data_IF_298188606333
#
_entry.id   IF_298188606333
#
_cell.length_a   1.000
_cell.length_b   1.000
_cell.length_c   1.000
_cell.angle_alpha   90.00
_cell.angle_beta   90.00
_cell.angle_gamma   90.00
#
_symmetry.space_group_name_H-M   'P 1'
#
loop_
_entity.id
_entity.type
_entity.pdbx_description
1 polymer ?
#
# COMPACT_ATOMS: atom_id res chain seq x y z
N UNK A 1 -23.02 -29.64 -11.41
CA UNK A 1 -23.92 -28.25 -11.66
C UNK A 1 -23.99 -27.81 -9.79
N UNK A 2 -22.71 -27.23 -9.47
CA UNK A 2 -23.28 -26.20 -8.13
C UNK A 2 -23.44 -25.57 -8.38
N UNK A 3 -24.77 -24.95 -8.61
CA UNK A 3 -25.44 -23.55 -8.04
C UNK A 3 -24.69 -23.22 -7.09
N UNK A 4 -23.85 -22.08 -7.19
CA UNK A 4 -23.09 -21.16 -5.96
C UNK A 4 -23.91 -20.35 -6.11
N UNK A 5 -24.23 -20.16 -4.47
CA UNK A 5 -25.02 -19.22 -3.41
C UNK A 5 -25.39 -17.64 -4.62
N UNK A 6 -25.72 -16.93 -4.57
CA UNK A 6 -25.76 -15.51 -4.82
C UNK A 6 -24.74 -15.18 -3.81
N UNK A 7 -23.88 -13.96 -4.31
CA UNK A 7 -22.70 -13.55 -2.71
C UNK A 7 -23.61 -12.40 -2.23
N UNK A 8 -23.57 -12.88 -1.05
CA UNK A 8 -24.43 -12.24 -0.26
C UNK A 8 -23.50 -10.32 -0.08
N UNK A 9 -24.72 -9.25 0.72
CA UNK A 9 -24.16 -8.07 0.75
C UNK A 9 -23.50 -8.44 2.40
N UNK A 10 -22.45 -7.77 2.65
CA UNK A 10 -21.87 -7.28 4.12
C UNK A 10 -21.78 -6.66 4.32
N UNK A 11 -21.79 -5.56 5.36
CA UNK A 11 -21.70 -3.69 5.91
C UNK A 11 -20.24 -4.57 6.84
N UNK A 12 -19.45 -3.73 6.96
CA UNK A 12 -18.55 -3.98 7.60
C UNK A 12 -18.15 -2.78 8.47
N UNK A 13 -17.61 -2.39 9.92
CA UNK A 13 -17.51 -1.33 10.21
C UNK A 13 -16.08 -1.46 10.67
N UNK A 14 -15.10 -0.15 10.22
CA UNK A 14 -13.99 0.10 10.57
C UNK A 14 -13.60 0.89 11.44
N UNK A 15 -12.15 0.62 11.88
CA UNK A 15 -11.95 1.60 13.45
C UNK A 15 -9.99 1.39 13.35
N UNK A 16 -9.38 2.76 13.41
CA UNK A 16 -8.12 2.99 13.61
C UNK A 16 -7.58 4.20 14.55
N UNK A 17 -7.12 4.03 15.40
CA UNK A 17 -5.94 4.74 16.09
C UNK A 17 -4.52 5.04 16.06
N UNK A 18 -4.30 3.95 15.64
CA UNK A 18 -2.38 3.93 15.10
C UNK A 18 -2.32 4.31 13.50
N UNK A 19 -1.75 5.24 13.54
CA UNK A 19 -1.50 6.01 11.87
C UNK A 19 -2.66 5.84 11.14
N UNK A 20 -3.95 5.92 11.60
CA UNK A 20 -5.29 5.89 10.94
C UNK A 20 -5.54 5.70 10.01
N UNK A 21 -4.95 6.79 9.11
CA UNK A 21 -5.24 7.55 7.76
C UNK A 21 -4.41 6.47 6.71
N UNK A 22 -3.45 6.19 7.17
CA UNK A 22 -2.88 4.68 6.58
C UNK A 22 -3.40 3.53 7.13
N UNK A 23 -3.82 2.65 7.86
CA UNK A 23 -4.16 1.51 8.19
C UNK A 23 -6.25 1.77 7.48
N UNK A 24 -6.56 3.10 7.70
CA UNK A 24 -7.84 2.56 6.81
C UNK A 24 -7.64 2.74 5.56
N UNK A 25 -6.65 3.31 4.55
CA UNK A 25 -6.57 2.82 3.22
C UNK A 25 -6.23 1.63 3.00
N UNK A 26 -4.94 1.08 3.83
CA UNK A 26 -4.79 -0.17 3.40
C UNK A 26 -5.87 -1.39 3.85
N UNK A 27 -6.74 -0.90 4.55
CA UNK A 27 -7.56 -2.18 5.01
C UNK A 27 -8.57 -2.30 4.22
N UNK A 28 -8.56 -0.55 3.39
CA UNK A 28 -9.81 -0.82 2.19
C UNK A 28 -9.20 -1.27 0.54
N UNK A 29 -7.93 -0.91 0.64
CA UNK A 29 -6.93 -2.09 -0.65
C UNK A 29 -7.21 -3.66 -0.03
N UNK A 30 -7.09 -4.04 0.92
CA UNK A 30 -6.83 -5.57 1.41
C UNK A 30 -8.42 -6.22 1.10
N UNK A 31 -9.14 -5.65 1.78
CA UNK A 31 -10.51 -5.85 0.99
C UNK A 31 -11.13 -6.36 -0.08
N UNK A 32 -10.45 -4.78 -0.98
CA UNK A 32 -10.54 -5.05 -2.87
C UNK A 32 -9.85 -6.26 -2.72
N UNK A 33 -9.29 -6.81 -2.82
CA UNK A 33 -8.61 -7.97 -2.86
C UNK A 33 -8.91 -9.09 -2.86
N UNK A 34 -9.97 -9.35 -1.57
CA UNK A 34 -10.70 -10.19 -1.59
C UNK A 34 -11.94 -10.12 -1.75
N UNK A 35 -12.69 -9.36 -2.03
CA UNK A 35 -14.07 -8.91 -2.14
C UNK A 35 -14.76 -7.65 -3.45
N UNK A 36 -15.54 -8.06 -3.61
CA UNK A 36 -15.85 -6.23 -4.30
C UNK A 36 -16.31 -5.65 -3.63
N UNK A 37 -16.00 -4.75 -3.10
CA UNK A 37 -16.20 -3.22 -2.38
C UNK A 37 -17.53 -2.13 -3.29
N UNK A 38 -18.53 -2.11 -2.75
CA UNK A 38 -19.20 -1.52 -3.54
C UNK A 38 -19.71 -0.22 -3.28
N UNK A 39 -19.21 0.22 -2.03
CA UNK A 39 -18.79 1.53 -1.30
C UNK A 39 -18.27 1.46 0.29
N UNK A 40 -17.97 2.33 0.43
CA UNK A 40 -17.85 3.23 2.24
C UNK A 40 -18.38 4.41 2.11
N UNK A 41 -18.54 4.42 3.57
CA UNK A 41 -18.50 5.81 4.50
C UNK A 41 -17.91 6.78 3.75
N UNK A 42 -18.21 8.09 4.24
CA UNK A 42 -17.34 9.20 4.86
C UNK A 42 -16.73 8.46 6.29
N UNK A 43 -15.48 9.28 6.40
CA UNK A 43 -14.66 8.61 7.53
C UNK A 43 -14.71 9.36 8.83
N UNK A 44 -14.86 9.24 9.90
CA UNK A 44 -15.63 10.07 10.86
C UNK A 44 -13.92 10.01 12.05
N UNK A 45 -13.76 10.77 12.65
CA UNK A 45 -12.72 11.34 13.64
C UNK A 45 -13.37 11.37 15.00
N UNK A 46 -13.61 10.65 15.75
CA UNK A 46 -13.43 10.33 17.62
C UNK A 46 -12.68 10.22 18.22
N UNK A 47 -13.18 10.99 19.99
CA UNK A 47 -12.60 10.95 20.70
C UNK A 47 -12.38 9.26 21.21
N UNK A 48 -11.26 9.01 21.92
CA UNK A 48 -11.59 7.46 22.41
C UNK A 48 -12.41 7.24 23.71
N UNK A 49 -12.66 5.76 23.36
CA UNK A 49 -13.74 5.84 24.72
C UNK A 49 -13.12 4.92 25.79
N UNK A 50 -13.17 5.69 27.39
CA UNK A 50 -12.70 5.25 28.52
C UNK A 50 -10.85 5.03 28.50
N UNK A 51 -10.34 5.26 28.15
CA UNK A 51 -8.76 5.42 27.66
C UNK A 51 -8.18 7.02 27.40
N UNK A 52 -8.34 8.11 27.96
CA UNK A 52 -8.22 9.34 27.73
C UNK A 52 -6.99 9.70 26.91
N UNK A 53 -5.86 8.65 27.59
CA UNK A 53 -4.57 8.99 27.05
C UNK A 53 -4.21 8.21 26.00
N UNK A 54 -4.65 8.53 24.78
CA UNK A 54 -4.65 8.16 23.51
C UNK A 54 -5.17 8.82 22.38
N UNK A 55 -4.31 8.38 21.11
CA UNK A 55 -4.75 9.25 19.94
C UNK A 55 -6.42 9.11 19.26
N UNK A 56 -7.03 10.15 19.00
CA UNK A 56 -7.87 9.67 18.33
C UNK A 56 -8.62 8.72 17.65
N UNK A 57 -9.72 8.30 17.34
CA UNK A 57 -9.80 7.30 16.69
C UNK A 57 -10.62 7.91 14.65
N UNK A 58 -9.91 7.27 13.82
CA UNK A 58 -10.96 7.30 12.42
C UNK A 58 -11.81 6.08 12.39
N UNK A 59 -13.62 6.04 12.28
CA UNK A 59 -13.85 5.15 11.82
C UNK A 59 -14.74 5.60 10.32
N UNK A 60 -15.38 4.47 10.27
CA UNK A 60 -15.82 4.22 8.63
C UNK A 60 -16.52 3.07 8.46
N UNK A 61 -17.51 3.13 7.55
CA UNK A 61 -18.33 1.86 7.02
C UNK A 61 -17.84 1.65 5.78
N UNK A 62 -18.28 0.31 5.71
CA UNK A 62 -17.59 -0.89 3.82
C UNK A 62 -19.02 -1.29 3.84
N UNK A 63 -19.27 -1.33 2.52
CA UNK A 63 -20.29 -2.10 2.04
C UNK A 63 -20.02 -2.86 0.85
N UNK A 64 -19.92 -4.27 0.67
CA UNK A 64 -19.33 -5.23 -0.17
C UNK A 64 -19.89 -6.28 -0.19
N UNK A 65 -19.60 -7.44 -1.50
CA UNK A 65 -20.62 -8.54 -2.04
C UNK A 65 -19.30 -9.93 -1.18
N UNK A 66 -19.83 -10.90 -0.79
CA UNK A 66 -18.85 -12.13 -0.58
C UNK A 66 -19.58 -13.25 -0.83
N UNK A 67 -19.26 -14.17 -1.38
CA UNK A 67 -19.50 -16.01 -1.05
C UNK A 67 -19.18 -16.89 0.18
N UNK A 68 -18.13 -15.90 0.87
CA UNK A 68 -18.19 -16.89 2.25
C UNK A 68 -19.28 -16.67 2.87
N UNK A 69 -19.05 -17.56 3.99
CA UNK A 69 -20.00 -17.65 5.16
C UNK A 69 -19.90 -16.31 6.41
N UNK A 70 -20.33 -15.91 7.28
CA UNK A 70 -19.80 -15.24 8.12
C UNK A 70 -18.78 -15.44 9.11
N UNK A 71 -18.77 -17.21 9.38
CA UNK A 71 -17.09 -17.63 10.23
C UNK A 71 -16.13 -17.43 9.16
N UNK A 72 -16.35 -17.83 7.37
CA UNK A 72 -15.02 -17.90 7.34
C UNK A 72 -15.00 -16.30 6.54
N UNK A 73 -15.54 -15.53 6.92
CA UNK A 73 -15.54 -14.16 6.35
C UNK A 73 -14.62 -13.26 7.82
N UNK A 74 -15.07 -13.73 8.92
CA UNK A 74 -14.36 -13.21 10.07
C UNK A 74 -12.96 -13.54 10.33
N UNK A 75 -12.90 -15.05 9.98
CA UNK A 75 -11.57 -15.85 9.96
C UNK A 75 -10.61 -15.48 9.17
N UNK A 76 -10.79 -15.87 7.80
CA UNK A 76 -10.07 -15.63 6.56
C UNK A 76 -10.14 -14.37 5.67
N UNK A 77 -10.47 -13.35 6.17
CA UNK A 77 -10.67 -12.18 5.64
C UNK A 77 -10.22 -11.21 6.51
N UNK A 78 -11.37 -11.05 7.40
CA UNK A 78 -11.09 -9.97 8.86
C UNK A 78 -9.93 -10.48 9.53
N UNK A 79 -9.40 -11.21 9.74
CA UNK A 79 -8.41 -12.05 10.55
C UNK A 79 -7.03 -11.66 9.83
N UNK A 80 -7.71 -12.18 8.76
CA UNK A 80 -5.57 -11.72 7.79
C UNK A 80 -5.38 -10.62 7.24
N UNK A 81 -6.61 -9.87 7.59
CA UNK A 81 -5.90 -8.20 7.31
C UNK A 81 -5.85 -7.66 8.94
N UNK A 82 -6.31 -7.57 9.86
CA UNK A 82 -5.85 -7.32 10.54
C UNK A 82 -4.45 -7.74 11.16
N UNK A 83 -4.68 -8.80 11.03
CA UNK A 83 -2.74 -9.62 11.21
C UNK A 83 -1.87 -9.09 10.09
N UNK A 84 -2.42 -8.38 9.00
CA UNK A 84 -0.99 -8.00 8.38
C UNK A 84 -0.95 -6.79 8.18
N UNK A 85 -2.07 -5.89 8.80
CA UNK A 85 -1.65 -4.37 9.31
C UNK A 85 -1.02 -4.34 10.82
N UNK A 86 -0.93 -5.81 11.68
CA UNK A 86 -0.17 -5.78 12.30
C UNK A 86 -0.96 -5.50 13.73
N UNK A 87 -2.24 -5.94 14.14
CA UNK A 87 -3.18 -5.78 15.01
C UNK A 87 -2.52 -6.41 16.15
N UNK A 88 -1.88 -6.16 17.30
CA UNK A 88 -1.96 -6.83 18.54
C UNK A 88 -3.43 -7.03 19.63
N UNK A 89 -3.53 -7.64 19.75
CA UNK A 89 -4.30 -8.13 20.68
C UNK A 89 -3.75 -8.03 22.58
N UNK A 90 -3.97 -7.19 23.03
CA UNK A 90 -4.02 -7.20 24.76
C UNK A 90 -5.36 -7.62 25.10
N UNK A 91 -4.76 -8.63 25.95
CA UNK A 91 -5.80 -9.85 26.50
C UNK A 91 -6.10 -9.15 27.91
N UNK A 92 -5.88 -7.91 28.76
CA UNK A 92 -6.07 -7.32 29.29
C UNK A 92 -5.99 -6.04 29.13
N UNK A 93 -6.43 -5.17 27.91
CA UNK A 93 -6.88 -4.13 28.22
C UNK A 93 -7.58 -4.21 26.40
N UNK A 94 -8.72 -4.33 26.51
CA UNK A 94 -10.16 -4.25 25.34
C UNK A 94 -10.00 -2.51 24.71
N UNK A 95 -9.54 -2.26 25.60
CA UNK A 95 -9.65 -0.68 24.90
C UNK A 95 -8.38 -0.16 24.11
N UNK A 96 -7.33 -0.93 24.55
CA UNK A 96 -6.00 -0.51 23.71
C UNK A 96 -6.18 -0.02 22.40
N UNK A 97 -4.90 1.05 21.93
CA UNK A 97 -4.33 1.34 20.81
C UNK A 97 -4.65 0.27 19.83
N UNK A 98 -4.69 0.75 18.38
CA UNK A 98 -4.50 -0.74 17.64
C UNK A 98 -4.66 0.34 16.10
N UNK A 99 -4.07 -0.55 15.33
CA UNK A 99 -3.49 -0.57 14.01
C UNK A 99 -4.87 -0.30 13.20
N UNK A 100 -5.91 -1.31 12.90
CA UNK A 100 -6.89 -1.45 12.43
C UNK A 100 -7.78 -2.48 13.18
N UNK A 101 -8.79 -2.37 13.43
CA UNK A 101 -10.47 -3.13 13.70
C UNK A 101 -11.12 -2.98 12.57
N UNK A 102 -11.76 -4.52 12.62
CA UNK A 102 -13.03 -4.77 11.16
C UNK A 102 -13.70 -5.76 12.07
N UNK A 103 -15.20 -5.11 12.02
CA UNK A 103 -16.12 -6.34 12.19
C UNK A 103 -17.33 -6.27 11.64
N UNK A 104 -18.04 -7.17 11.55
CA UNK A 104 -19.09 -7.46 10.43
C UNK A 104 -20.26 -6.79 11.18
N UNK A 105 -21.27 -5.45 10.92
CA UNK A 105 -21.89 -5.23 11.13
C UNK A 105 -23.42 -5.86 10.66
N UNK A 106 -23.66 -5.86 9.31
CA UNK A 106 -24.86 -6.64 8.77
C UNK A 106 -24.56 -7.79 7.52
N UNK A 107 -25.45 -8.60 7.60
CA UNK A 107 -25.21 -9.59 6.63
C UNK A 107 -26.57 -10.47 5.66
N UNK A 108 -26.80 -9.53 4.54
CA UNK A 108 -28.12 -9.42 3.79
C UNK A 108 -29.39 -9.21 4.96
N UNK A 109 -30.25 -9.55 5.01
CA UNK A 109 -30.84 -9.41 6.22
C UNK A 109 -31.01 -10.73 7.59
N UNK A 110 -29.85 -11.40 7.39
CA UNK A 110 -29.30 -12.34 9.07
C UNK A 110 -30.11 -11.71 10.06
N UNK A 111 -30.28 -12.52 10.56
CA UNK A 111 -30.53 -12.51 12.04
C UNK A 111 -29.85 -13.58 12.69
N UNK A 112 -28.42 -13.44 13.32
CA UNK A 112 -27.78 -15.02 13.74
C UNK A 112 -26.62 -14.60 14.32
N UNK A 113 -26.18 -15.57 15.70
CA UNK A 113 -25.46 -15.82 16.49
C UNK A 113 -23.75 -16.90 15.46
N UNK A 114 -23.05 -16.17 15.18
CA UNK A 114 -21.89 -16.92 14.45
C UNK A 114 -20.18 -17.15 15.03
N UNK A 115 -20.28 -18.30 14.77
CA UNK A 115 -18.16 -18.39 15.58
C UNK A 115 -18.42 -18.69 16.93
N UNK A 116 -17.23 -19.16 17.85
CA UNK A 116 -17.06 -19.86 18.82
C UNK A 116 -16.67 -18.33 19.87
N UNK A 117 -16.98 -17.02 19.75
CA UNK A 117 -17.30 -15.93 20.39
C UNK A 117 -19.06 -15.88 20.21
N UNK A 118 -19.12 -14.65 20.84
CA UNK A 118 -20.60 -13.95 21.19
C UNK A 118 -20.31 -12.92 20.28
N UNK A 119 -20.20 -13.44 18.81
CA UNK A 119 -20.57 -12.47 17.96
C UNK A 119 -22.34 -12.62 17.05
N UNK A 120 -22.62 -11.34 17.16
CA UNK A 120 -24.15 -11.38 16.47
C UNK A 120 -24.34 -10.78 15.24
N UNK A 121 -24.80 -11.01 14.18
CA UNK A 121 -25.44 -10.21 13.22
C UNK A 121 -27.37 -9.71 13.11
N UNK A 122 -27.48 -8.60 13.33
CA UNK A 122 -27.09 -7.65 13.16
C UNK A 122 -25.84 -7.47 14.60
N UNK A 123 -24.49 -6.64 14.24
CA UNK A 123 -24.15 -5.89 15.24
C UNK A 123 -24.84 -5.14 16.33
N UNK A 124 -24.96 -5.19 17.56
CA UNK A 124 -25.66 -5.35 18.63
C UNK A 124 -24.65 -3.71 19.09
N UNK A 125 -23.75 -3.35 18.39
CA UNK A 125 -23.06 -2.37 18.84
C UNK A 125 -23.47 -0.78 17.58
N UNK A 126 -24.49 -1.20 16.54
CA UNK A 126 -25.18 -0.13 15.95
C UNK A 126 -26.15 0.81 16.85
N UNK A 127 -26.62 0.41 17.52
CA UNK A 127 -28.00 1.14 18.53
C UNK A 127 -26.83 1.47 19.70
N UNK A 128 -26.09 1.38 20.09
CA UNK A 128 -25.55 1.34 21.07
C UNK A 128 -24.13 2.71 20.79
N UNK A 129 -23.09 2.72 20.22
CA UNK A 129 -22.38 3.66 19.44
C UNK A 129 -22.35 4.15 18.02
N UNK A 130 -22.38 5.15 18.15
CA UNK A 130 -22.29 6.87 17.31
C UNK A 130 -21.26 6.66 16.43
N UNK A 131 -20.27 5.98 16.85
CA UNK A 131 -19.02 5.37 15.78
C UNK A 131 -19.28 4.20 15.08
N UNK A 132 -20.14 3.27 15.31
CA UNK A 132 -20.74 2.26 14.61
C UNK A 132 -22.08 2.62 13.50
N UNK A 133 -23.38 3.45 14.15
CA UNK A 133 -24.10 3.64 13.68
C UNK A 133 -23.85 4.87 12.77
N UNK A 134 -23.59 6.03 13.05
CA UNK A 134 -23.28 6.71 12.04
C UNK A 134 -22.72 6.62 10.68
N UNK A 135 -21.66 6.23 10.08
CA UNK A 135 -20.89 5.58 9.11
C UNK A 135 -21.74 4.40 8.26
N UNK A 136 -22.39 3.45 9.04
CA UNK A 136 -23.61 2.93 8.58
C UNK A 136 -24.75 3.72 8.13
N UNK A 137 -25.71 4.50 8.46
CA UNK A 137 -26.41 5.51 8.39
C UNK A 137 -26.20 6.16 7.13
N UNK A 138 -25.05 6.55 7.18
CA UNK A 138 -24.21 7.63 5.79
C UNK A 138 -24.27 6.71 4.94
N UNK A 139 -23.70 5.15 4.93
CA UNK A 139 -23.40 4.44 3.94
C UNK A 139 -25.04 3.73 3.29
N UNK A 140 -25.91 3.35 4.40
CA UNK A 140 -27.32 2.54 3.72
C UNK A 140 -28.16 3.61 4.83
N UNK A 141 -28.81 4.37 4.45
CA UNK A 141 -29.81 5.03 5.37
C UNK A 141 -30.84 4.38 5.47
N UNK A 142 -30.82 3.49 4.30
CA UNK A 142 -32.73 3.14 3.67
C UNK A 142 -32.92 1.69 4.19
N UNK A 143 -31.67 1.39 4.79
CA UNK A 143 -31.05 -0.06 5.32
C UNK A 143 -32.20 -0.22 6.35
N UNK A 144 -33.19 -1.33 6.11
CA UNK A 144 -34.37 -1.82 7.75
C UNK A 144 -33.26 -2.46 8.52
N UNK A 145 -32.97 -2.28 9.58
CA UNK A 145 -32.38 -3.64 10.53
C UNK A 145 -33.25 -4.38 11.01
N UNK A 146 -33.44 -5.54 11.07
CA UNK A 146 -34.12 -6.48 11.05
C UNK A 146 -34.75 -7.04 12.03
N UNK A 147 -34.11 -6.62 13.08
CA UNK A 147 -34.51 -7.21 14.72
C UNK A 147 -35.20 -6.64 15.28
N UNK A 148 -35.25 -4.87 14.82
CA UNK A 148 -35.95 -3.86 15.31
C UNK A 148 -36.54 -2.72 14.98
N UNK A 149 -36.48 -3.07 13.11
CA UNK A 149 -37.76 -2.61 12.27
C UNK A 149 -37.10 -1.05 11.98
N UNK A 150 -36.18 -0.53 12.24
CA UNK A 150 -35.76 0.99 12.13
C UNK A 150 -34.92 1.26 10.90
N UNK A 151 -35.01 2.54 10.21
CA UNK A 151 -33.44 2.18 8.97
C UNK A 151 -32.43 2.84 9.53
N UNK A 152 -31.22 2.84 9.56
CA UNK A 152 -29.84 2.68 9.69
C UNK A 152 -30.13 4.44 10.12
N UNK A 153 -30.54 5.14 9.08
CA UNK A 153 -31.06 6.61 8.59
C UNK A 153 -31.69 7.30 10.38
N UNK A 154 -32.80 6.28 10.90
CA UNK A 154 -33.68 6.64 12.30
C UNK A 154 -32.41 6.35 13.43
N UNK A 155 -31.63 5.03 13.17
CA UNK A 155 -30.92 4.70 14.45
C UNK A 155 -29.71 5.60 14.70
N UNK A 156 -29.48 5.91 13.31
CA UNK A 156 -27.70 7.19 13.12
C UNK A 156 -28.19 8.76 14.03
N UNK A 157 -29.83 9.17 13.06
CA UNK A 157 -30.02 10.13 14.58
C UNK A 157 -30.66 9.93 15.23
N UNK A 158 -29.97 8.83 16.51
CA UNK A 158 -30.41 8.91 17.87
C UNK A 158 -29.60 9.38 18.53
N UNK A 159 -28.22 9.58 17.97
CA UNK A 159 -26.65 10.10 18.13
C UNK A 159 -26.32 11.29 17.82
N UNK A 160 -25.53 12.14 18.97
CA UNK A 160 -25.48 13.44 18.42
C UNK A 160 -24.20 13.53 17.45
N UNK A 161 -24.45 13.92 16.82
CA UNK A 161 -23.29 14.26 15.42
C UNK A 161 -22.08 15.09 15.55
N UNK A 162 -22.28 15.74 16.98
CA UNK A 162 -21.23 17.12 17.45
C UNK A 162 -20.20 16.08 17.59
N UNK A 163 -20.15 15.00 18.04
CA UNK A 163 -18.97 14.21 18.71
C UNK A 163 -18.28 13.47 17.94
N UNK A 164 -18.98 13.33 16.40
CA UNK A 164 -18.41 12.69 15.18
C UNK A 164 -17.93 13.66 14.22
N UNK A 165 -16.49 14.31 14.08
CA UNK A 165 -15.91 15.16 13.19
C UNK A 165 -15.54 14.25 11.52
N UNK A 166 -15.77 14.93 11.03
CA UNK A 166 -15.70 14.35 9.36
C UNK A 166 -14.68 14.38 9.13
N UNK A 167 -13.79 13.53 8.43
CA UNK A 167 -12.77 13.49 8.07
C UNK A 167 -12.59 13.03 6.86
N UNK A 168 -11.46 14.23 5.46
CA UNK A 168 -11.44 13.86 4.32
C UNK A 168 -9.98 13.12 4.13
N UNK A 169 -10.34 11.52 3.56
CA UNK A 169 -9.25 11.28 3.30
C UNK A 169 -9.61 10.50 2.01
N UNK A 170 -8.54 10.31 1.14
CA UNK A 170 -8.91 9.95 -0.21
C UNK A 170 -8.26 8.35 -0.42
N UNK A 171 -9.35 7.42 -0.90
CA UNK A 171 -9.17 6.28 -1.10
C UNK A 171 -9.32 5.91 -2.36
N UNK A 172 -9.34 6.59 -3.29
CA UNK A 172 -9.02 6.69 -5.15
C UNK A 172 -7.64 6.43 -4.60
N UNK A 173 -6.79 5.29 -6.02
CA UNK A 173 -5.87 4.80 -5.39
C UNK A 173 -4.55 5.11 -5.08
N UNK A 174 -3.85 5.13 -4.14
CA UNK A 174 -2.19 5.47 -4.12
C UNK A 174 -1.73 4.70 -4.95
N UNK A 175 -1.13 5.07 -5.92
CA UNK A 175 -0.27 4.55 -6.65
C UNK A 175 -0.08 2.94 -7.05
N UNK A 176 -1.02 2.43 -8.09
CA UNK A 176 -0.56 0.93 -7.98
C UNK A 176 0.06 0.56 -8.48
N UNK A 177 1.53 1.38 -8.43
CA UNK A 177 2.65 0.51 -8.71
C UNK A 177 3.55 1.41 -7.69
N UNK A 178 4.59 1.27 -7.39
CA UNK A 178 6.13 2.36 -7.03
C UNK A 178 6.83 2.01 -8.33
N UNK A 179 7.51 3.59 -8.77
CA UNK A 179 7.70 3.79 -10.14
C UNK A 179 9.46 4.05 -9.76
N UNK A 180 10.22 3.04 -10.26
CA UNK A 180 11.63 3.20 -9.52
C UNK A 180 12.43 3.40 -10.94
N UNK A 181 13.50 4.13 -10.93
CA UNK A 181 14.01 4.39 -11.92
C UNK A 181 15.75 4.20 -11.70
N UNK A 182 16.07 3.18 -12.93
CA UNK A 182 17.90 2.87 -12.89
C UNK A 182 18.96 3.54 -14.19
N UNK A 183 19.59 4.14 -13.87
CA UNK A 183 21.06 4.65 -15.16
C UNK A 183 22.19 3.15 -15.09
N UNK A 184 21.94 3.15 -16.65
CA UNK A 184 22.58 2.23 -16.88
C UNK A 184 24.04 3.50 -17.58
N UNK A 185 24.99 4.02 -17.04
CA UNK A 185 26.09 4.76 -17.55
C UNK A 185 27.40 4.74 -18.12
N UNK A 186 26.94 4.74 -19.48
CA UNK A 186 28.03 4.48 -20.31
C UNK A 186 29.52 5.21 -20.19
N UNK A 187 30.24 4.68 -20.20
CA UNK A 187 31.83 5.29 -20.52
C UNK A 187 32.98 4.77 -20.98
N UNK A 188 33.45 5.09 -21.79
CA UNK A 188 34.57 4.40 -22.78
C UNK A 188 34.78 2.29 -22.57
N UNK A 189 33.45 1.91 -23.05
CA UNK A 189 33.40 0.35 -23.37
C UNK A 189 32.84 0.12 -21.67
N UNK A 190 32.12 0.74 -20.89
CA UNK A 190 31.96 0.51 -20.00
C UNK A 190 30.89 1.20 -18.75
N UNK A 191 30.28 0.30 -18.21
CA UNK A 191 28.99 0.70 -17.59
C UNK A 191 29.38 1.03 -16.07
N UNK A 192 29.10 2.28 -14.92
CA UNK A 192 28.76 2.25 -13.72
C UNK A 192 28.14 1.29 -13.18
N UNK A 193 28.53 0.37 -12.27
CA UNK A 193 27.77 -0.29 -11.69
C UNK A 193 28.23 -0.51 -10.23
N UNK A 194 26.92 -0.09 -9.02
CA UNK A 194 26.44 0.16 -7.94
C UNK A 194 26.38 -1.35 -7.28
N UNK A 195 26.96 -1.54 -6.31
CA UNK A 195 26.65 -2.33 -5.15
C UNK A 195 25.70 -1.29 -3.92
N UNK A 196 24.66 -2.39 -3.90
CA UNK A 196 23.26 -2.05 -2.83
C UNK A 196 23.70 -1.81 -1.57
N UNK A 197 23.57 -1.00 -0.72
CA UNK A 197 24.28 -1.16 0.64
C UNK A 197 23.33 -2.06 1.71
N UNK A 198 23.70 -2.26 2.71
CA UNK A 198 23.19 -3.30 3.88
C UNK A 198 22.01 -3.14 4.20
N UNK A 199 21.31 -2.15 4.62
CA UNK A 199 20.15 -0.88 4.95
C UNK A 199 18.99 -1.05 3.99
N UNK A 200 19.44 -1.25 2.06
CA UNK A 200 18.16 -1.60 1.60
C UNK A 200 17.39 -3.05 1.53
N UNK A 201 16.05 -2.43 1.46
CA UNK A 201 15.25 -3.71 1.36
C UNK A 201 15.06 -4.82 0.68
N UNK A 202 15.66 -4.35 -0.71
CA UNK A 202 15.59 -4.92 -1.98
C UNK A 202 16.98 -5.19 -2.24
N UNK A 203 16.98 -6.74 -2.69
CA UNK A 203 18.80 -7.38 -2.98
C UNK A 203 20.06 -6.41 -2.19
N UNK A 204 20.15 -6.24 -1.17
CA UNK A 204 21.18 -5.96 -0.54
C UNK A 204 22.29 -6.00 -0.26
N UNK A 205 23.45 -5.75 -0.72
CA UNK A 205 24.92 -6.29 -1.48
C UNK A 205 25.08 -6.95 -2.70
N UNK A 206 24.14 -6.81 -4.03
CA UNK A 206 23.67 -6.92 -4.87
C UNK A 206 24.36 -6.19 -6.26
N UNK A 207 24.93 -6.24 -6.91
CA UNK A 207 25.81 -5.68 -7.86
C UNK A 207 24.04 -4.62 -8.79
N UNK A 208 23.96 -3.44 -9.40
CA UNK A 208 23.22 -2.98 -9.66
C UNK A 208 23.58 -1.96 -10.39
N UNK A 209 22.22 -1.45 -10.85
CA UNK A 209 22.74 0.30 -11.54
C UNK A 209 21.91 1.42 -10.49
N UNK A 210 22.75 2.19 -10.37
CA UNK A 210 22.64 3.66 -9.58
C UNK A 210 20.87 4.04 -9.98
N UNK A 211 20.26 4.37 -8.67
CA UNK A 211 19.26 4.75 -9.15
C UNK A 211 18.26 4.75 -7.95
N UNK A 212 16.58 5.35 -7.94
CA UNK A 212 15.97 5.49 -6.30
C UNK A 212 14.37 5.74 -7.45
N UNK A 213 13.53 5.50 -5.90
CA UNK A 213 12.30 5.99 -5.85
C UNK A 213 11.94 7.11 -6.50
N UNK A 214 11.20 7.05 -7.90
CA UNK A 214 10.28 8.47 -8.37
C UNK A 214 9.64 9.71 -6.91
N UNK A 215 9.96 10.31 -6.25
CA UNK A 215 9.00 10.84 -5.18
C UNK A 215 7.72 11.91 -6.04
N UNK A 216 6.33 11.50 -5.40
CA UNK A 216 5.45 12.45 -5.88
C UNK A 216 5.49 14.25 -5.02
N UNK A 217 6.72 14.67 -4.45
CA UNK A 217 6.18 16.02 -3.22
C UNK A 217 6.17 16.80 -4.39
N UNK A 218 6.26 17.26 -5.59
CA UNK A 218 5.71 18.27 -6.73
C UNK A 218 3.76 18.06 -7.12
N UNK A 219 3.35 19.27 -7.05
CA UNK A 219 2.24 19.26 -7.77
C UNK A 219 1.88 19.03 -9.17
N UNK A 220 2.94 19.59 -10.04
CA UNK A 220 2.79 19.08 -11.20
C UNK A 220 4.51 19.23 -11.59
N UNK A 221 5.13 18.36 -12.49
CA UNK A 221 6.41 18.33 -13.24
C UNK A 221 6.31 17.59 -14.31
N UNK A 222 7.04 18.00 -15.54
CA UNK A 222 7.37 17.58 -16.60
C UNK A 222 8.82 16.73 -16.43
N UNK A 223 9.22 15.31 -17.90
CA UNK A 223 9.99 14.62 -17.16
C UNK A 223 10.25 14.32 -16.20
N UNK A 224 9.60 13.92 -14.87
CA UNK A 224 10.00 13.14 -13.81
C UNK A 224 10.79 12.24 -13.43
N UNK A 225 10.54 11.21 -14.38
CA UNK A 225 11.59 9.87 -14.59
C UNK A 225 13.01 10.17 -14.64
N UNK A 226 13.23 11.10 -16.03
CA UNK A 226 14.29 11.71 -15.88
C UNK A 226 15.16 12.72 -15.45
N UNK A 227 14.19 13.52 -14.25
CA UNK A 227 14.78 14.38 -13.24
C UNK A 227 14.98 13.64 -12.19
N UNK A 228 14.31 12.42 -12.31
CA UNK A 228 14.95 11.68 -10.72
C UNK A 228 15.89 11.03 -10.86
N UNK A 229 16.41 10.25 -12.18
CA UNK A 229 17.27 9.70 -12.28
C UNK A 229 18.38 10.42 -12.41
N UNK A 230 18.29 11.71 -12.75
CA UNK A 230 19.54 12.71 -12.97
C UNK A 230 19.85 13.24 -10.86
N UNK A 231 19.05 13.19 -10.12
CA UNK A 231 19.26 13.23 -8.92
C UNK A 231 19.57 12.40 -8.06
N UNK A 232 19.15 11.22 -8.66
CA UNK A 232 19.80 9.88 -7.80
C UNK A 232 21.34 9.56 -8.31
N UNK A 233 21.83 9.96 -9.82
CA UNK A 233 23.00 9.77 -9.92
C UNK A 233 24.18 11.58 -9.42
N UNK A 234 23.42 11.94 -9.32
CA UNK A 234 24.07 12.96 -8.58
C UNK A 234 24.52 12.78 -6.82
N UNK A 235 22.64 12.44 -6.15
CA UNK A 235 23.36 12.06 -4.85
C UNK A 235 23.83 10.79 -4.39
N UNK A 236 23.80 9.80 -5.17
CA UNK A 236 24.62 8.76 -4.59
C UNK A 236 25.73 8.43 -4.63
N UNK A 237 26.25 9.15 -6.47
CA UNK A 237 27.54 8.44 -7.14
C UNK A 237 28.17 10.08 -7.49
N UNK A 238 28.21 11.14 -7.31
CA UNK A 238 28.25 12.55 -7.68
C UNK A 238 28.67 12.78 -8.96
N UNK A 239 27.88 11.80 -9.64
CA UNK A 239 28.21 11.87 -11.16
C UNK A 239 27.46 13.13 -11.86
N UNK A 240 27.70 13.98 -13.50
CA UNK A 240 27.00 14.28 -14.13
C UNK A 240 26.74 13.37 -15.11
N UNK A 241 25.63 13.38 -16.22
CA UNK A 241 24.78 12.72 -16.87
C UNK A 241 24.50 13.38 -17.91
N UNK A 242 25.37 13.43 -19.45
CA UNK A 242 24.31 13.56 -20.77
C UNK A 242 23.29 12.95 -21.15
N UNK A 243 22.53 13.03 -22.16
CA UNK A 243 21.58 12.04 -23.47
C UNK A 243 20.92 11.15 -22.42
N UNK A 244 19.97 11.27 -21.99
CA UNK A 244 19.00 10.38 -20.92
C UNK A 244 18.18 9.83 -21.74
N UNK A 245 18.58 8.56 -22.36
CA UNK A 245 17.62 7.48 -22.92
C UNK A 245 17.22 6.28 -22.29
N UNK A 246 15.63 6.44 -22.98
CA UNK A 246 15.01 5.15 -22.07
C UNK A 246 15.17 3.95 -22.88
N UNK A 247 15.51 2.99 -22.12
CA UNK A 247 16.24 1.78 -22.61
C UNK A 247 15.38 0.51 -22.10
N UNK A 248 14.48 0.27 -21.15
CA UNK A 248 13.73 -0.92 -20.87
C UNK A 248 12.62 -0.32 -19.77
N UNK A 249 11.66 -1.15 -19.67
CA UNK A 249 10.64 -0.94 -18.54
C UNK A 249 10.65 -2.57 -18.06
N UNK A 250 10.68 -3.08 -16.39
CA UNK A 250 10.07 -4.11 -16.09
C UNK A 250 8.85 -4.18 -14.85
N UNK A 251 8.77 -5.27 -14.63
CA UNK A 251 7.91 -4.96 -13.43
C UNK A 251 7.92 -6.33 -11.99
N UNK A 252 8.46 -5.93 -11.31
CA UNK A 252 8.35 -6.85 -9.88
C UNK A 252 7.61 -6.56 -8.70
N UNK A 253 7.74 -7.24 -7.48
CA UNK A 253 7.06 -7.25 -6.75
C UNK A 253 7.94 -7.31 -5.34
N UNK A 254 8.17 -6.28 -4.42
CA UNK A 254 9.32 -6.01 -3.78
C UNK A 254 8.55 -7.23 -2.43
N UNK A 255 9.88 -7.07 -1.62
CA UNK A 255 9.21 -8.19 -0.14
C UNK A 255 8.26 -8.18 1.03
N UNK A 256 7.62 -6.94 0.81
CA UNK A 256 6.68 -6.76 1.32
C UNK A 256 5.98 -6.21 0.50
N UNK A 257 5.33 -6.86 -0.92
CA UNK A 257 4.32 -7.13 -1.52
C UNK A 257 4.01 -5.97 -2.67
N UNK A 258 4.42 -5.30 -2.87
CA UNK A 258 4.21 -3.86 -3.29
C UNK A 258 4.98 -3.98 -5.05
N UNK A 259 3.99 -3.89 -6.22
CA UNK A 259 4.29 -3.91 -7.08
C UNK A 259 5.21 -2.63 -7.77
N UNK A 260 6.11 -2.99 -7.97
CA UNK A 260 7.04 -2.08 -8.98
C UNK A 260 7.20 -2.27 -10.44
N UNK A 261 6.91 -0.78 -11.22
CA UNK A 261 7.35 -0.70 -12.38
C UNK A 261 9.00 -0.03 -12.36
N UNK A 262 10.02 -0.88 -12.55
CA UNK A 262 11.20 -0.59 -12.92
C UNK A 262 11.59 0.43 -14.32
N UNK A 263 11.99 1.42 -14.46
CA UNK A 263 12.18 1.92 -15.60
C UNK A 263 13.91 2.24 -15.37
N UNK A 264 14.40 1.48 -16.97
CA UNK A 264 15.68 1.58 -17.07
C UNK A 264 16.20 2.69 -18.23
N UNK A 265 17.56 3.91 -17.34
CA UNK A 265 17.92 4.88 -18.76
C UNK A 265 18.97 4.51 -19.32
N UNK A 266 19.53 4.37 -20.02
CA UNK A 266 20.91 4.61 -20.72
C UNK A 266 21.24 5.91 -20.82
N UNK A 267 22.52 5.96 -20.02
CA UNK A 267 22.87 7.58 -19.77
C UNK A 267 24.08 7.54 -20.65
N UNK A 268 24.72 8.93 -20.77
CA UNK A 268 26.40 9.06 -21.45
C UNK A 268 26.97 9.80 -19.91
N UNK A 269 27.88 9.36 -19.96
CA UNK A 269 29.10 10.10 -18.77
C UNK A 269 29.54 11.35 -19.52
N UNK A 270 29.20 12.25 -18.57
CA UNK A 270 29.59 14.15 -19.08
C UNK A 270 30.77 14.37 -17.83
N UNK A 271 30.57 14.04 -16.70
CA UNK A 271 31.66 14.11 -15.95
C UNK A 271 31.68 13.84 -14.21
N UNK A 272 32.15 14.32 -13.51
CA UNK A 272 32.43 14.17 -12.31
C UNK A 272 33.40 13.15 -11.85
N UNK A 273 33.63 12.69 -10.33
CA UNK A 273 33.76 11.46 -9.66
C UNK A 273 33.18 10.79 -8.55
N UNK A 274 33.61 9.52 -8.74
CA UNK A 274 32.36 8.72 -8.11
C UNK A 274 32.58 8.97 -6.88
N UNK A 275 31.71 9.60 -6.05
CA UNK A 275 31.41 9.77 -4.58
C UNK A 275 29.96 9.88 -3.97
N UNK A 276 30.95 8.65 -2.86
CA UNK A 276 29.20 7.40 -2.60
C UNK A 276 29.06 8.59 -1.24
N UNK A 277 27.99 9.10 -1.23
CA UNK A 277 27.10 10.18 -0.22
C UNK A 277 27.05 9.13 0.68
N UNK A 278 26.25 8.38 0.91
CA UNK A 278 25.39 7.42 2.08
C UNK A 278 25.78 6.07 2.01
N UNK A 279 26.93 5.50 2.24
CA UNK A 279 27.68 4.20 2.31
C UNK A 279 26.34 2.66 2.45
N UNK A 280 25.05 3.57 3.31
CA UNK A 280 24.42 2.93 3.67
C UNK A 280 23.13 2.40 2.68
N UNK A 281 23.10 3.35 1.35
CA UNK A 281 22.46 2.81 -0.17
C UNK A 281 23.53 2.05 -0.91
N UNK A 282 24.20 3.11 -0.87
CA UNK A 282 25.50 2.43 -1.79
C UNK A 282 27.01 1.81 -1.28
N UNK A 283 27.24 0.79 -1.38
CA UNK A 283 28.19 0.41 0.01
C UNK A 283 29.30 0.68 -1.32
N UNK A 284 29.07 0.81 -2.80
CA UNK A 284 31.07 0.64 -3.33
C UNK A 284 30.36 0.91 -5.21
N UNK A 285 30.83 1.53 -5.90
CA UNK A 285 30.16 2.07 -7.47
C UNK A 285 31.72 1.84 -8.01
N UNK A 286 31.82 1.36 -9.33
CA UNK A 286 33.08 1.02 -10.36
C UNK A 286 32.76 1.04 -11.56
N UNK A 287 33.29 0.94 -12.93
CA UNK A 287 33.01 1.37 -14.03
C UNK A 287 33.93 -0.16 -14.77
N UNK A 288 33.05 -1.23 -14.83
CA UNK A 288 32.56 -2.72 -15.20
C UNK A 288 32.37 -2.94 -17.01
N UNK A 289 33.27 -3.09 -17.71
CA UNK A 289 32.87 -4.04 -19.05
C UNK A 289 31.79 -5.09 -19.00
N UNK A 290 30.61 -5.09 -20.31
CA UNK A 290 29.21 -5.50 -20.26
C UNK A 290 29.94 -7.32 -19.45
N UNK A 291 31.14 -7.41 -19.66
CA UNK A 291 31.41 -9.17 -19.68
C UNK A 291 31.34 -9.21 -18.05
N UNK A 292 32.60 -8.37 -18.14
CA UNK A 292 32.54 -8.16 -16.24
C UNK A 292 31.52 -8.08 -15.29
N UNK A 293 30.29 -7.35 -15.91
CA UNK A 293 29.12 -7.22 -14.93
C UNK A 293 28.34 -8.22 -15.10
N UNK A 294 28.17 -9.13 -15.99
CA UNK A 294 27.74 -10.91 -16.23
C UNK A 294 28.21 -11.65 -15.77
N UNK A 295 29.69 -12.01 -15.24
CA UNK A 295 30.21 -12.61 -14.73
C UNK A 295 30.58 -12.61 -12.97
N UNK A 296 30.00 -11.02 -12.67
CA UNK A 296 30.59 -10.99 -11.25
C UNK A 296 29.83 -11.57 -10.34
N UNK A 297 30.03 -12.06 -9.14
CA UNK A 297 29.23 -12.71 -8.30
C UNK A 297 27.85 -12.20 -7.47
N UNK A 298 27.86 -10.92 -7.40
CA UNK A 298 27.43 -10.08 -7.07
C UNK A 298 25.98 -9.57 -7.92
N UNK A 299 26.26 -10.01 -9.03
CA UNK A 299 25.24 -9.78 -9.93
C UNK A 299 24.07 -11.00 -9.91
N UNK A 300 22.65 -10.02 -10.09
CA UNK A 300 21.80 -11.14 -9.65
C UNK A 300 21.61 -11.19 -11.17
N UNK A 301 20.50 -12.39 -11.67
CA UNK A 301 20.28 -12.97 -12.65
C UNK A 301 19.25 -11.81 -13.96
N UNK A 302 18.20 -10.99 -13.05
CA UNK A 302 17.86 -10.35 -13.80
C UNK A 302 18.50 -9.50 -14.39
N UNK A 303 19.80 -8.47 -13.88
CA UNK A 303 20.90 -7.80 -14.63
C UNK A 303 20.97 -8.18 -16.14
N UNK A 304 21.18 -9.39 -16.21
CA UNK A 304 21.70 -9.94 -17.40
C UNK A 304 20.45 -9.89 -18.65
N UNK A 305 19.30 -9.59 -18.20
CA UNK A 305 18.58 -9.10 -19.12
C UNK A 305 18.24 -7.33 -19.17
N UNK A 306 18.74 -6.72 -18.11
CA UNK A 306 18.89 -5.12 -18.37
C UNK A 306 20.01 -4.79 -19.08
N UNK A 307 21.19 -5.38 -18.90
CA UNK A 307 22.61 -4.93 -19.64
C UNK A 307 21.90 -5.45 -21.29
N UNK A 308 21.57 -6.81 -21.04
CA UNK A 308 20.95 -6.86 -22.63
C UNK A 308 19.58 -6.04 -23.87
N UNK A 309 18.98 -5.60 -23.04
CA UNK A 309 18.36 -4.13 -23.62
C UNK A 309 19.26 -3.23 -23.35
N UNK A 310 19.70 -2.68 -22.79
CA UNK A 310 20.55 -1.33 -22.57
C UNK A 310 21.44 -1.56 -23.47
N UNK A 311 22.27 -2.87 -23.84
CA UNK A 311 23.31 -2.72 -25.25
C UNK A 311 22.61 -2.91 -26.42
N UNK A 312 21.32 -3.21 -26.88
CA UNK A 312 20.83 -3.14 -27.98
C UNK A 312 20.43 -1.25 -28.27
N UNK A 313 20.20 -0.72 -27.21
CA UNK A 313 20.08 0.70 -27.21
C UNK A 313 20.95 1.57 -27.72
N UNK A 314 22.40 1.08 -26.67
CA UNK A 314 23.33 1.66 -26.96
C UNK A 314 23.76 1.45 -28.58
N UNK A 315 23.76 0.47 -28.88
CA UNK A 315 24.00 0.14 -30.24
C UNK A 315 23.45 0.79 -31.68
N UNK A 316 21.80 0.57 -31.09
CA UNK A 316 20.99 1.82 -32.26
C UNK A 316 21.20 3.03 -32.02
N UNK A 317 21.82 3.80 -31.15
CA UNK A 317 22.44 4.97 -30.91
C UNK A 317 23.83 5.34 -31.63
N UNK A 318 24.55 4.34 -31.45
CA UNK A 318 26.12 4.73 -31.98
C UNK A 318 27.00 4.75 -31.27
N UNK A 319 26.78 4.66 -29.94
CA UNK A 319 27.51 4.91 -28.55
C UNK A 319 28.68 3.76 -28.35
#
# INVERSE_FOLDING_TARGET
MTTSDPPAIVYLTLGSNIAPEHHLKQAVRLLRSYDDVLAISPVYRTAPQGYAQQADFLNMAVKLTTTRSPVAFKTQVIGEIEQQLGRVRDPNNKNAPRTIDLDIALWDDAVLDYGDKPWHIPDPDITRFAHVAIPLADLAPDYVHPENGQTLAQIGAQFDTQTMQRQALDFEAESIFIVNVEAAIWRDGRYLTAIRGEEEEQAAGALGFVGGKVETNATQEADILENTVRREIREEVGLEVSDVVYAHSSLFTTDSGEPVVNVIFLCRYHSGDIIIDDPGEVAGAQWLPPDAILNHPATPPWIHGYLQRVEQVRQRLGW
#
